data_IF_986439821873
#
_entry.id   IF_986439821873
#
_cell.length_a   1.000
_cell.length_b   1.000
_cell.length_c   1.000
_cell.angle_alpha   90.00
_cell.angle_beta   90.00
_cell.angle_gamma   90.00
#
_symmetry.space_group_name_H-M   'P 1'
#
loop_
_entity.id
_entity.type
_entity.pdbx_description
1 polymer ?
#
# COMPACT_ATOMS: atom_id res chain seq x y z
N UNK A 1 -3.26 9.17 6.69
CA UNK A 1 -2.07 10.20 5.78
C UNK A 1 -2.26 10.20 4.52
N UNK A 2 -1.84 11.08 3.59
CA UNK A 2 -2.07 10.78 1.98
C UNK A 2 -0.96 11.96 1.32
N UNK A 3 -0.37 10.98 0.39
CA UNK A 3 0.16 11.86 -0.80
C UNK A 3 -0.53 12.39 -1.40
N UNK A 4 -0.27 12.65 -2.64
CA UNK A 4 -0.93 13.16 -3.58
C UNK A 4 -1.82 12.44 -4.36
N UNK A 5 -1.49 11.10 -4.52
CA UNK A 5 -2.19 9.66 -5.06
C UNK A 5 -2.12 8.34 -4.42
N UNK A 6 -1.44 8.94 -3.11
CA UNK A 6 -1.10 7.44 -1.87
C UNK A 6 -1.68 7.46 -0.82
N UNK A 7 -1.61 6.38 0.25
CA UNK A 7 -2.27 6.91 1.31
C UNK A 7 -0.88 5.70 1.95
N UNK A 8 -0.77 6.28 3.36
CA UNK A 8 0.08 5.48 4.39
C UNK A 8 -0.40 6.03 5.59
N UNK A 9 -0.21 4.86 6.46
CA UNK A 9 -0.83 4.77 7.89
C UNK A 9 0.05 4.38 9.14
N UNK A 10 -0.08 5.20 9.93
CA UNK A 10 0.37 6.18 11.24
C UNK A 10 0.18 4.79 12.22
N UNK A 11 0.22 3.86 12.78
CA UNK A 11 0.01 3.32 13.96
C UNK A 11 0.56 3.20 15.58
N UNK A 12 -0.18 3.95 16.20
CA UNK A 12 0.59 4.44 17.40
C UNK A 12 0.32 3.84 18.54
N UNK A 13 1.46 3.83 19.74
CA UNK A 13 1.21 2.91 21.01
C UNK A 13 2.21 3.09 21.31
N UNK A 14 1.56 4.25 22.62
CA UNK A 14 2.55 5.15 23.40
C UNK A 14 3.31 5.87 22.78
N UNK A 15 4.77 5.91 23.12
CA UNK A 15 5.61 6.87 21.91
C UNK A 15 6.29 6.15 21.03
N UNK A 16 5.97 4.61 20.66
CA UNK A 16 6.00 4.04 19.37
C UNK A 16 5.50 4.29 18.17
N UNK A 17 5.94 3.88 16.99
CA UNK A 17 4.36 3.97 15.72
C UNK A 17 5.04 2.69 14.75
N UNK A 18 4.35 2.02 14.13
CA UNK A 18 4.18 1.30 12.91
C UNK A 18 3.90 1.87 11.95
N UNK A 19 5.08 2.27 11.05
CA UNK A 19 4.08 2.87 9.73
C UNK A 19 4.06 1.83 8.92
N UNK A 20 2.95 1.85 7.80
CA UNK A 20 2.18 0.55 6.97
C UNK A 20 2.18 1.70 5.44
N UNK A 21 2.92 1.65 4.75
CA UNK A 21 3.52 1.79 3.27
C UNK A 21 3.84 3.74 3.85
N UNK A 22 5.04 4.46 2.67
CA UNK A 22 5.69 5.23 2.83
C UNK A 22 5.50 6.39 1.78
N UNK A 23 4.61 6.31 0.87
CA UNK A 23 4.03 7.22 -0.69
C UNK A 23 5.28 6.91 -1.42
N UNK A 24 5.34 7.47 -2.17
CA UNK A 24 6.43 8.05 -3.22
C UNK A 24 7.94 8.25 -2.76
N UNK A 25 8.73 8.46 -3.13
CA UNK A 25 10.18 9.02 -2.92
C UNK A 25 9.91 10.41 -2.37
N UNK A 26 9.38 11.09 -3.71
CA UNK A 26 9.04 12.11 -3.56
C UNK A 26 7.86 12.87 -2.33
N UNK A 27 7.55 12.01 -1.20
CA UNK A 27 6.18 11.89 -0.68
C UNK A 27 7.08 12.72 0.80
N UNK A 28 8.37 11.99 1.15
CA UNK A 28 9.32 11.73 1.87
C UNK A 28 9.19 13.04 2.89
N UNK A 29 9.11 14.69 2.83
CA UNK A 29 8.32 15.19 3.67
C UNK A 29 7.28 15.33 4.52
N UNK A 30 6.67 14.99 3.40
CA UNK A 30 4.91 14.92 3.96
C UNK A 30 4.95 13.87 4.90
N UNK A 31 5.44 12.57 4.29
CA UNK A 31 5.68 11.13 5.57
C UNK A 31 6.47 11.96 7.22
N UNK A 32 7.36 12.56 6.47
CA UNK A 32 7.89 13.35 8.17
C UNK A 32 6.87 14.52 8.57
N UNK A 33 6.71 15.10 8.15
CA UNK A 33 5.31 16.30 8.33
C UNK A 33 4.07 15.52 8.60
N UNK A 34 4.01 13.98 8.33
CA UNK A 34 2.82 13.92 8.96
C UNK A 34 3.10 12.99 10.33
N UNK A 35 4.25 12.64 10.45
CA UNK A 35 4.63 11.87 11.92
C UNK A 35 4.77 12.66 13.36
N UNK A 36 4.77 13.84 12.57
CA UNK A 36 5.00 14.91 13.45
C UNK A 36 3.11 16.07 13.69
N UNK A 37 2.89 15.41 13.21
CA UNK A 37 1.60 15.92 13.26
C UNK A 37 0.65 14.40 14.28
N UNK A 38 1.01 13.97 14.37
CA UNK A 38 0.58 12.73 15.28
C UNK A 38 1.55 12.79 16.96
N UNK A 39 2.46 13.87 17.28
CA UNK A 39 3.82 14.53 18.29
C UNK A 39 4.83 12.81 17.83
N UNK A 40 5.28 12.45 16.79
CA UNK A 40 5.69 11.11 16.63
C UNK A 40 7.29 11.98 15.69
N UNK A 41 8.31 11.10 15.93
CA UNK A 41 9.50 11.12 14.78
C UNK A 41 10.00 9.85 14.47
N UNK A 42 11.03 10.67 13.05
CA UNK A 42 10.95 9.07 12.78
C UNK A 42 11.98 8.23 13.39
N UNK A 43 12.45 8.14 14.60
CA UNK A 43 13.52 7.55 15.56
C UNK A 43 12.15 6.62 16.46
N UNK A 44 11.49 7.60 16.68
CA UNK A 44 10.23 6.37 17.31
C UNK A 44 9.17 5.69 16.25
N UNK A 45 9.47 5.17 14.94
CA UNK A 45 9.58 4.36 13.89
C UNK A 45 9.73 2.70 14.53
N UNK A 46 9.41 1.90 14.98
CA UNK A 46 9.92 0.57 15.32
C UNK A 46 9.89 -0.47 14.63
N UNK A 47 9.07 -0.25 12.98
CA UNK A 47 9.17 -0.76 11.80
C UNK A 47 8.25 -0.16 10.82
N UNK A 48 8.97 -0.03 9.45
CA UNK A 48 7.55 0.05 8.12
C UNK A 48 7.24 -1.30 7.94
N UNK A 49 6.48 -1.62 7.81
CA UNK A 49 5.15 -2.51 7.18
C UNK A 49 4.78 -1.57 5.61
N UNK A 50 5.17 -2.58 5.02
CA UNK A 50 5.06 -2.88 3.08
C UNK A 50 3.88 -3.12 2.37
N UNK A 51 2.54 -3.29 2.31
CA UNK A 51 1.70 -3.63 1.55
C UNK A 51 2.23 -4.51 0.06
N UNK A 52 2.73 -3.89 -0.53
CA UNK A 52 3.73 -4.48 -1.83
C UNK A 52 4.93 -3.18 -2.13
N UNK A 53 5.73 -4.18 -2.92
CA UNK A 53 6.87 -3.26 -2.92
C UNK A 53 7.04 -2.18 -4.26
N UNK A 54 6.04 -1.73 -4.53
CA UNK A 54 6.07 -0.52 -5.62
C UNK A 54 6.37 0.61 -4.93
N UNK A 55 6.56 1.85 -6.24
CA UNK A 55 7.81 3.05 -5.70
C UNK A 55 6.56 3.63 -4.73
N UNK A 56 5.60 3.63 -5.22
CA UNK A 56 4.62 4.75 -4.16
C UNK A 56 4.03 3.84 -2.94
N UNK A 57 4.77 3.07 -2.59
CA UNK A 57 4.52 2.39 -1.47
C UNK A 57 5.59 2.23 -0.36
N UNK A 58 7.11 2.09 -0.91
CA UNK A 58 7.68 1.78 -0.55
C UNK A 58 8.59 3.09 -0.72
N UNK A 59 8.52 4.03 -1.31
CA UNK A 59 9.58 5.45 -1.68
C UNK A 59 10.64 5.82 -0.66
N UNK A 60 9.99 5.88 0.79
CA UNK A 60 10.79 6.30 2.00
C UNK A 60 11.18 5.38 2.71
N UNK A 61 10.91 3.86 2.61
CA UNK A 61 11.22 2.67 3.58
C UNK A 61 12.58 2.71 3.89
N UNK A 62 13.85 2.40 2.51
CA UNK A 62 15.08 2.98 2.53
C UNK A 62 15.61 3.84 3.46
N UNK A 63 15.11 5.09 3.13
CA UNK A 63 15.33 6.22 4.20
C UNK A 63 15.58 6.04 5.69
N UNK A 64 14.13 5.47 6.20
CA UNK A 64 13.96 5.31 7.57
C UNK A 64 14.81 4.28 7.90
N UNK A 65 15.01 3.38 7.01
CA UNK A 65 16.18 1.81 7.25
C UNK A 65 17.70 2.61 7.52
N UNK A 66 18.17 2.96 6.25
CA UNK A 66 19.17 3.90 6.73
C UNK A 66 19.79 4.72 7.84
N UNK A 67 18.71 5.47 7.64
CA UNK A 67 19.06 6.49 8.76
C UNK A 67 18.56 6.66 9.99
N UNK A 68 17.85 5.28 10.55
CA UNK A 68 17.40 5.43 11.79
C UNK A 68 17.22 3.90 11.81
N UNK A 69 17.79 2.94 11.18
CA UNK A 69 17.60 1.64 11.89
C UNK A 69 16.59 1.29 11.62
N UNK A 70 15.40 1.75 10.92
CA UNK A 70 14.36 0.70 11.28
C UNK A 70 13.69 0.04 10.63
N UNK A 71 13.48 -1.46 10.63
CA UNK A 71 13.30 -2.82 9.98
C UNK A 71 11.58 -2.56 8.89
N UNK A 72 12.31 -3.12 7.99
CA UNK A 72 11.13 -2.93 6.65
C UNK A 72 11.01 -4.64 6.70
N UNK A 73 9.49 -4.70 6.85
CA UNK A 73 8.78 -5.64 7.28
C UNK A 73 7.69 -6.17 5.39
N UNK A 74 7.84 -6.83 5.13
CA UNK A 74 6.73 -7.21 3.92
C UNK A 74 6.93 -8.43 3.83
N UNK A 75 5.56 -9.43 2.76
CA UNK A 75 5.60 -10.36 2.21
C UNK A 75 7.17 -11.48 2.00
N UNK A 76 7.52 -12.54 1.98
CA UNK A 76 8.34 -12.92 1.42
C UNK A 76 8.67 -13.11 -0.32
N UNK A 77 7.72 -13.28 -0.68
CA UNK A 77 7.48 -13.30 -2.02
C UNK A 77 7.50 -11.98 -2.77
N UNK A 78 7.55 -10.39 -1.75
CA UNK A 78 7.78 -9.29 -2.29
C UNK A 78 9.55 -8.45 -1.97
N UNK A 79 10.27 -9.67 -0.94
CA UNK A 79 11.74 -8.96 -1.37
C UNK A 79 12.98 -9.06 -2.10
N UNK A 80 12.44 -9.60 -3.12
CA UNK A 80 13.33 -9.45 -4.53
C UNK A 80 12.81 -8.40 -4.85
N UNK A 81 11.78 -8.00 -5.17
CA UNK A 81 10.74 -6.88 -5.50
C UNK A 81 11.39 -5.61 -4.88
N UNK A 82 11.46 -5.64 -3.79
CA UNK A 82 11.55 -4.82 -2.82
C UNK A 82 13.23 -4.43 -2.76
N UNK A 83 14.01 -5.44 -3.35
CA UNK A 83 15.44 -5.69 -3.62
C UNK A 83 15.73 -4.30 -5.09
N UNK A 84 14.56 -4.92 -5.83
CA UNK A 84 14.69 -4.52 -7.25
C UNK A 84 15.83 -5.26 -8.47
N UNK A 85 15.84 -6.85 -8.01
CA UNK A 85 16.08 -7.72 -8.36
C UNK A 85 15.61 -7.82 -10.16
N UNK A 86 13.77 -8.04 -9.81
CA UNK A 86 13.19 -7.51 -10.95
C UNK A 86 12.22 -6.41 -10.77
N UNK A 87 11.93 -5.48 -12.26
CA UNK A 87 10.82 -4.12 -12.11
C UNK A 87 9.27 -5.36 -12.12
N UNK A 88 8.99 -5.55 -11.21
CA UNK A 88 7.22 -5.57 -11.34
C UNK A 88 6.53 -3.94 -11.29
N UNK A 89 6.44 -3.06 -12.36
CA UNK A 89 6.04 -2.13 -12.20
C UNK A 89 5.30 -1.75 -13.46
N UNK A 90 4.37 -1.51 -13.95
CA UNK A 90 3.90 -1.03 -14.93
C UNK A 90 4.48 -0.16 -15.68
N UNK A 91 5.00 -1.05 -17.12
CA UNK A 91 6.19 -0.52 -17.80
C UNK A 91 5.44 0.68 -19.34
N UNK A 92 6.48 1.50 -19.39
CA UNK A 92 6.28 2.63 -19.66
C UNK A 92 5.65 2.62 -21.32
N UNK A 93 5.58 1.47 -22.14
CA UNK A 93 5.26 0.95 -23.57
C UNK A 93 3.44 1.08 -22.69
N UNK A 94 3.05 0.44 -21.68
CA UNK A 94 1.71 0.16 -21.27
C UNK A 94 0.98 1.33 -21.29
N UNK A 95 1.81 1.98 -20.30
CA UNK A 95 1.11 3.83 -20.17
C UNK A 95 1.06 4.26 -21.60
N UNK A 96 1.43 4.59 -22.26
CA UNK A 96 1.52 5.31 -23.79
C UNK A 96 0.51 4.37 -24.29
N UNK A 97 0.54 3.10 -24.52
CA UNK A 97 -0.63 2.32 -25.25
C UNK A 97 -2.29 2.43 -24.49
N UNK A 98 -1.95 3.05 -23.40
CA UNK A 98 -3.26 3.28 -22.45
C UNK A 98 -3.32 5.09 -22.20
N UNK A 99 -2.59 5.89 -22.72
CA UNK A 99 -2.55 7.71 -22.43
C UNK A 99 -3.46 8.41 -22.86
N UNK A 100 -4.41 7.44 -23.97
CA UNK A 100 -6.15 7.95 -24.18
C UNK A 100 -6.63 7.67 -23.65
N UNK A 101 -6.91 6.68 -22.32
CA UNK A 101 -7.87 6.81 -21.23
C UNK A 101 -7.59 7.97 -20.68
N UNK A 102 -9.40 8.34 -19.95
CA UNK A 102 -9.57 9.68 -19.02
C UNK A 102 -8.09 9.26 -17.44
N UNK A 103 -7.50 10.17 -17.08
CA UNK A 103 -6.71 10.22 -15.89
C UNK A 103 -5.32 9.62 -16.19
N UNK A 104 -5.21 8.86 -17.28
CA UNK A 104 -3.91 8.28 -17.11
C UNK A 104 -2.46 9.17 -17.58
N UNK A 105 -2.46 10.05 -18.44
CA UNK A 105 -1.63 10.94 -18.41
C UNK A 105 -1.56 12.03 -17.18
N UNK A 106 -2.17 12.90 -16.60
CA UNK A 106 -2.15 13.02 -15.15
C UNK A 106 -1.59 12.56 -13.90
N UNK A 107 -2.06 11.25 -13.99
CA UNK A 107 -1.08 10.17 -13.17
C UNK A 107 -0.17 9.63 -13.43
N UNK A 108 0.73 9.63 -14.77
CA UNK A 108 1.74 9.06 -15.37
C UNK A 108 2.92 10.42 -14.76
N UNK A 109 2.45 11.88 -15.26
CA UNK A 109 3.33 13.37 -14.78
C UNK A 109 3.10 13.38 -13.60
N UNK A 110 2.44 12.97 -12.80
CA UNK A 110 2.26 12.97 -11.37
C UNK A 110 3.34 11.82 -10.58
N UNK A 111 3.20 10.75 -11.14
CA UNK A 111 4.08 9.41 -10.99
C UNK A 111 5.68 9.33 -11.32
N UNK A 112 6.20 10.21 -12.27
CA UNK A 112 7.00 10.71 -12.61
C UNK A 112 7.79 11.36 -11.43
N UNK A 113 7.05 12.74 -11.62
CA UNK A 113 7.69 13.97 -10.92
C UNK A 113 7.61 13.46 -9.26
N UNK A 114 6.97 12.69 -8.98
CA UNK A 114 7.06 12.05 -7.29
C UNK A 114 8.18 10.71 -7.13
N UNK A 115 8.98 10.43 -8.10
CA UNK A 115 10.16 9.59 -8.56
C UNK A 115 9.38 8.22 -8.89
N UNK A 116 8.08 8.24 -9.33
CA UNK A 116 7.53 6.62 -9.46
C UNK A 116 8.54 5.61 -10.54
N UNK A 117 9.41 6.60 -11.46
CA UNK A 117 10.53 5.25 -11.86
C UNK A 117 11.43 5.17 -11.56
N UNK A 118 11.87 5.93 -10.50
CA UNK A 118 13.44 6.20 -9.64
C UNK A 118 13.26 4.30 -8.95
N UNK A 119 14.99 4.43 -9.47
CA UNK A 119 15.53 3.13 -8.60
C UNK A 119 15.60 3.27 -7.00
N UNK A 120 14.91 2.96 -6.58
CA UNK A 120 14.91 3.14 -5.14
C UNK A 120 14.66 1.67 -4.42
N UNK A 121 15.72 0.61 -4.18
CA UNK A 121 15.91 -0.34 -3.33
C UNK A 121 15.89 0.00 -1.62
N UNK A 122 15.15 -1.16 -1.19
CA UNK A 122 15.22 -1.62 0.15
C UNK A 122 16.43 -2.40 0.18
N UNK A 123 17.34 -2.28 0.83
CA UNK A 123 18.83 -2.97 0.97
C UNK A 123 18.90 -4.21 2.00
N UNK A 124 17.93 -3.96 2.68
CA UNK A 124 18.16 -5.31 3.58
C UNK A 124 16.30 -5.12 3.87
N UNK A 125 15.42 -5.79 2.69
CA UNK A 125 13.91 -5.81 3.42
C UNK A 125 13.77 -7.03 4.00
N UNK A 126 12.98 -7.49 5.39
CA UNK A 126 13.32 -8.61 5.76
C UNK A 126 11.43 -9.36 5.46
N UNK A 127 11.54 -10.18 5.68
CA UNK A 127 10.04 -11.18 5.63
C UNK A 127 9.22 -11.14 7.31
N UNK A 128 7.98 -11.08 7.09
CA UNK A 128 7.57 -10.90 8.50
C UNK A 128 7.90 -12.08 9.25
N UNK A 129 8.36 -12.05 10.99
CA UNK A 129 8.90 -12.82 11.52
C UNK A 129 8.31 -14.01 11.97
N UNK A 130 6.86 -13.78 11.82
CA UNK A 130 6.25 -14.66 12.06
C UNK A 130 4.53 -14.50 11.53
N UNK A 131 4.13 -15.75 11.76
CA UNK A 131 2.40 -15.66 11.10
C UNK A 131 2.07 -15.27 12.19
N UNK A 132 0.78 -14.47 11.75
CA UNK A 132 -0.36 -13.92 12.58
C UNK A 132 -0.17 -12.35 13.29
N UNK A 133 -0.49 -11.68 14.38
CA UNK A 133 0.06 -11.02 14.81
C UNK A 133 1.30 -10.08 14.80
N UNK A 134 1.54 -9.30 14.04
CA UNK A 134 2.88 -8.58 14.85
C UNK A 134 3.26 -7.92 15.78
N UNK A 135 4.12 -8.65 16.36
CA UNK A 135 4.33 -6.96 17.62
C UNK A 135 4.98 -5.78 17.55
N UNK A 136 3.99 -5.13 16.92
CA UNK A 136 4.41 -3.63 16.63
C UNK A 136 3.06 -3.32 17.28
N UNK A 137 3.59 -1.89 17.40
CA UNK A 137 2.37 -0.73 18.08
C UNK A 137 0.62 -0.79 16.46
N UNK A 138 -0.02 -1.03 17.27
CA UNK A 138 -1.04 -1.72 16.85
C UNK A 138 -1.52 -2.69 16.39
N UNK A 139 -0.77 -3.71 16.49
CA UNK A 139 -0.47 -5.35 16.70
C UNK A 139 -1.42 -6.45 15.44
N UNK A 140 -1.04 -5.21 13.53
CA UNK A 140 -1.44 -5.88 12.94
C UNK A 140 -1.12 -7.25 12.17
N UNK A 141 -2.32 -7.79 11.88
CA UNK A 141 -2.42 -8.91 10.98
C UNK A 141 -1.98 -8.94 9.70
N UNK A 142 -0.92 -9.59 8.65
CA UNK A 142 -0.94 -9.66 7.45
C UNK A 142 -1.50 -10.69 7.01
N UNK A 143 -2.32 -10.18 6.18
CA UNK A 143 -3.09 -11.01 5.30
C UNK A 143 -3.15 -11.13 4.13
N UNK A 144 -2.45 -12.15 3.84
CA UNK A 144 -2.48 -12.49 1.55
C UNK A 144 -3.50 -12.14 0.87
N UNK A 145 -3.13 -10.77 0.11
CA UNK A 145 -4.06 -10.72 -0.84
C UNK A 145 -3.06 -10.50 -2.77
N UNK A 146 -2.83 -11.43 -2.84
CA UNK A 146 -2.09 -11.90 -4.45
C UNK A 146 -2.81 -11.39 -5.62
N UNK A 147 -1.74 -10.46 -6.23
CA UNK A 147 -2.97 -10.81 -7.94
C UNK A 147 -2.21 -9.31 -8.24
N UNK A 148 -2.28 -7.85 -7.44
CA UNK A 148 -1.65 -6.67 -7.57
C UNK A 148 -0.28 -7.18 -7.90
N UNK A 149 0.37 -7.51 -6.55
CA UNK A 149 2.02 -8.34 -7.07
C UNK A 149 1.47 -9.68 -6.45
N UNK A 150 2.46 -10.09 -6.71
CA UNK A 150 2.70 -11.53 -6.18
C UNK A 150 2.52 -11.75 -4.45
N UNK A 151 2.72 -11.02 -4.12
CA UNK A 151 3.30 -10.78 -2.39
C UNK A 151 2.76 -9.93 -1.46
N UNK A 152 1.46 -9.12 -2.32
CA UNK A 152 0.73 -8.19 -1.56
C UNK A 152 0.29 -8.84 0.04
N UNK A 153 0.23 -8.09 0.56
CA UNK A 153 -0.30 -8.02 1.86
C UNK A 153 -1.13 -7.18 2.40
N UNK A 154 -2.15 -7.38 2.50
CA UNK A 154 -3.15 -5.94 3.64
C UNK A 154 -2.92 -6.76 4.96
N UNK A 155 -3.48 -5.31 5.70
CA UNK A 155 -2.98 -5.69 7.24
C UNK A 155 -4.24 -5.22 7.82
N UNK A 156 -4.83 -6.67 8.87
CA UNK A 156 -6.38 -6.63 9.50
C UNK A 156 -5.13 -5.97 11.03
N UNK A 157 -6.46 -5.54 11.53
CA UNK A 157 -6.64 -4.71 13.21
C UNK A 157 -7.73 -5.18 13.93
N UNK A 158 -7.74 -6.49 14.60
CA UNK A 158 -8.89 -7.24 14.43
C UNK A 158 -9.75 -6.17 15.70
N UNK A 159 -8.68 -5.83 16.70
CA UNK A 159 -9.08 -5.10 17.88
C UNK A 159 -9.48 -3.25 17.75
N UNK A 160 -9.45 -3.05 16.44
CA UNK A 160 -9.63 -1.87 16.25
C UNK A 160 -11.12 -1.36 14.79
N UNK A 161 -11.73 -2.85 14.48
CA UNK A 161 -12.20 -3.32 13.42
C UNK A 161 -11.14 -2.67 11.99
N UNK A 162 -10.34 -2.44 11.74
CA UNK A 162 -9.62 -1.61 11.01
C UNK A 162 -9.24 -2.89 9.47
N UNK A 163 -9.23 -2.53 8.48
CA UNK A 163 -8.50 -3.16 7.50
C UNK A 163 -7.70 -1.84 6.81
N UNK A 164 -6.40 -2.46 6.48
CA UNK A 164 -5.51 -1.91 6.09
C UNK A 164 -5.41 -2.71 4.33
N UNK A 165 -5.78 -1.90 3.42
CA UNK A 165 -6.38 -2.97 2.27
C UNK A 165 -5.24 -2.56 1.22
N UNK A 166 -4.16 -1.73 1.44
CA UNK A 166 -3.20 -1.55 0.34
C UNK A 166 -4.03 -1.36 -1.28
N UNK A 167 -3.27 -2.26 -2.49
CA UNK A 167 -3.74 -1.94 -3.85
C UNK A 167 -4.84 -2.73 -4.05
N UNK A 168 -4.94 -4.12 -3.18
CA UNK A 168 -5.65 -5.08 -3.00
C UNK A 168 -7.07 -4.05 -3.02
N UNK A 169 -7.60 -3.78 -2.71
CA UNK A 169 -8.78 -2.68 -2.54
C UNK A 169 -8.71 -1.74 -2.53
N UNK A 170 -8.90 -0.71 -3.63
CA UNK A 170 -8.70 1.09 -3.52
C UNK A 170 -10.51 1.62 -3.60
N UNK A 171 -10.35 3.19 -2.85
CA UNK A 171 -11.56 3.65 -3.17
C UNK A 171 -11.66 4.90 -3.97
N UNK A 172 -10.44 5.03 -4.33
CA UNK A 172 -10.29 5.83 -5.60
C UNK A 172 -9.25 5.94 -6.14
N UNK A 173 -8.79 5.85 -7.30
CA UNK A 173 -7.71 6.36 -8.51
C UNK A 173 -8.11 7.50 -9.39
N UNK A 174 -6.20 8.19 -10.01
CA UNK A 174 -6.78 8.82 -10.92
C UNK A 174 -7.32 8.45 -12.31
N UNK A 175 -7.16 7.39 -12.42
CA UNK A 175 -7.21 6.37 -13.82
C UNK A 175 -8.68 5.80 -13.52
N UNK A 176 -9.24 5.86 -12.31
CA UNK A 176 -10.53 4.74 -12.11
C UNK A 176 -11.50 5.59 -12.35
N UNK A 177 -12.41 4.64 -13.23
CA UNK A 177 -13.67 5.77 -13.73
C UNK A 177 -15.00 5.91 -12.77
N UNK A 178 -14.51 5.24 -11.72
CA UNK A 178 -15.82 5.19 -10.92
C UNK A 178 -15.39 5.38 -8.83
N UNK A 179 -16.41 5.60 -8.58
CA UNK A 179 -15.61 6.84 -6.97
C UNK A 179 -15.99 5.58 -6.11
N UNK A 180 -15.54 5.58 -4.90
CA UNK A 180 -15.85 4.48 -4.05
C UNK A 180 -14.92 2.85 -4.28
N UNK A 181 -15.24 1.70 -3.14
CA UNK A 181 -15.04 0.64 -3.35
C UNK A 181 -14.46 0.29 -4.65
N UNK A 182 -13.27 -0.50 -5.07
CA UNK A 182 -12.81 -0.93 -6.52
C UNK A 182 -12.20 -1.41 -6.53
N UNK A 183 -11.31 -2.46 -7.83
CA UNK A 183 -9.90 -2.80 -8.13
C UNK A 183 -9.66 -1.43 -8.85
N UNK A 184 -8.04 -1.72 -8.79
CA UNK A 184 -7.28 -0.57 -9.76
C UNK A 184 -7.75 -1.36 -11.37
N UNK A 185 -7.36 -0.25 -12.41
CA UNK A 185 -7.46 -0.53 -13.51
C UNK A 185 -6.53 -2.01 -14.01
N UNK A 186 -6.83 -2.99 -14.62
CA UNK A 186 -6.12 -3.90 -15.15
C UNK A 186 -4.86 -3.90 -15.51
N UNK A 187 -4.66 -2.74 -15.86
CA UNK A 187 -2.75 -2.45 -16.41
C UNK A 187 -2.06 -2.29 -14.85
N UNK A 188 -3.01 -2.29 -13.96
CA UNK A 188 -1.89 -2.43 -12.94
C UNK A 188 -1.69 -3.31 -11.81
N UNK A 189 -2.84 -4.79 -12.52
CA UNK A 189 -2.34 -5.76 -11.67
C UNK A 189 -1.39 -7.15 -12.61
N UNK A 190 -0.49 -7.46 -11.86
CA UNK A 190 0.05 -8.63 -12.34
C UNK A 190 -0.49 -9.95 -12.78
N UNK A 191 -1.41 -10.49 -11.85
CA UNK A 191 -2.16 -12.02 -12.28
C UNK A 191 -4.32 -11.02 -11.92
N UNK A 192 -4.64 -10.17 -12.80
CA UNK A 192 -5.88 -9.43 -12.29
C UNK A 192 -7.04 -10.50 -11.98
N UNK A 193 -7.28 -12.51 -12.41
CA UNK A 193 -8.07 -12.85 -11.43
C UNK A 193 -7.75 -13.25 -10.10
N UNK A 194 -6.55 -13.21 -9.85
CA UNK A 194 -6.11 -13.52 -8.37
C UNK A 194 -6.86 -12.09 -7.63
N UNK A 195 -6.07 -11.43 -8.14
CA UNK A 195 -6.61 -9.95 -7.46
C UNK A 195 -8.28 -9.75 -7.37
N UNK A 196 -8.77 -10.59 -8.27
CA UNK A 196 -10.66 -10.35 -8.15
C UNK A 196 -10.48 -11.37 -6.87
N UNK A 197 -9.99 -12.83 -6.72
CA UNK A 197 -10.06 -13.49 -5.85
C UNK A 197 -9.73 -13.40 -4.83
N UNK A 198 -8.87 -12.21 -4.17
CA UNK A 198 -8.91 -11.68 -3.00
C UNK A 198 -10.03 -10.62 -2.39
N UNK A 199 -11.05 -10.40 -3.39
CA UNK A 199 -11.55 -9.81 -2.47
C UNK A 199 -12.57 -10.46 -1.73
N UNK A 200 -12.56 -11.68 -2.09
CA UNK A 200 -13.43 -12.89 -0.65
C UNK A 200 -12.46 -12.90 0.12
N UNK A 201 -11.00 -12.91 0.22
CA UNK A 201 -10.51 -12.87 1.71
C UNK A 201 -10.52 -11.72 2.45
N UNK A 202 -10.88 -10.20 1.55
CA UNK A 202 -11.06 -9.45 2.30
C UNK A 202 -12.15 -8.96 2.73
N UNK A 203 -12.93 -9.92 1.97
CA UNK A 203 -14.81 -9.97 2.93
C UNK A 203 -15.01 -10.62 4.24
N UNK A 204 -13.93 -11.80 4.35
CA UNK A 204 -13.85 -12.70 5.53
C UNK A 204 -13.32 -11.86 6.61
N UNK A 205 -12.91 -10.73 6.71
CA UNK A 205 -12.51 -9.80 7.33
C UNK A 205 -13.36 -8.57 8.39
N UNK A 206 -13.54 -9.03 9.31
CA UNK A 206 -14.63 -8.41 10.60
C UNK A 206 -13.77 -6.86 10.70
N UNK A 207 -14.17 -5.84 10.10
CA UNK A 207 -13.82 -4.19 10.23
C UNK A 207 -14.99 -3.58 9.44
N UNK A 208 -15.15 -2.48 9.83
CA UNK A 208 -15.97 -1.36 9.38
C UNK A 208 -15.00 -0.13 8.96
N UNK A 209 -13.78 -0.26 8.86
CA UNK A 209 -12.95 1.19 8.57
C UNK A 209 -11.94 0.30 7.82
N UNK A 210 -12.17 0.74 6.20
CA UNK A 210 -11.12 0.73 5.04
C UNK A 210 -9.84 1.45 4.89
N UNK A 211 -8.81 1.31 4.92
CA UNK A 211 -7.80 2.32 4.91
C UNK A 211 -7.09 1.61 3.62
N UNK A 212 -7.30 2.25 2.15
CA UNK A 212 -6.71 2.11 1.29
C UNK A 212 -5.20 2.29 0.79
N UNK A 213 -4.67 1.87 -0.29
CA UNK A 213 -3.83 2.18 -1.08
C UNK A 213 -3.37 3.69 -1.59
N UNK A 214 -4.88 3.94 -1.87
CA UNK A 214 -5.60 4.68 -3.09
C UNK A 214 -6.98 5.47 -2.83
N UNK A 215 -6.99 6.31 -2.36
CA UNK A 215 -8.79 7.14 -2.44
C UNK A 215 -8.39 7.32 -0.84
N UNK A 216 -9.69 7.59 -0.82
CA UNK A 216 -10.51 8.11 0.60
C UNK A 216 -10.67 7.08 1.61
N UNK A 217 -10.49 6.96 2.72
CA UNK A 217 -10.86 6.63 3.63
C UNK A 217 -12.50 5.82 3.21
N UNK A 218 -12.76 4.49 3.43
CA UNK A 218 -13.93 3.76 3.18
C UNK A 218 -14.56 3.70 4.60
N UNK A 219 -15.94 4.06 4.93
CA UNK A 219 -16.36 4.31 6.55
C UNK A 219 -17.68 2.91 6.05
N UNK A 220 -17.58 1.91 6.78
CA UNK A 220 -19.06 1.14 6.56
C UNK A 220 -18.37 -0.38 6.31
N UNK A 221 -19.04 -1.81 6.25
CA UNK A 221 -18.56 -2.81 6.41
C UNK A 221 -17.77 -3.18 5.31
N UNK A 222 -16.03 -3.57 5.61
CA UNK A 222 -14.91 -4.46 4.64
C UNK A 222 -16.01 -5.07 3.82
N UNK A 223 -16.81 -6.21 4.30
CA UNK A 223 -17.29 -7.15 3.33
C UNK A 223 -18.18 -6.05 2.48
N UNK A 224 -19.05 -5.27 2.40
CA UNK A 224 -19.86 -4.92 1.36
C UNK A 224 -18.63 -3.90 0.58
N UNK A 225 -17.77 -3.10 0.69
CA UNK A 225 -16.54 -2.69 0.08
C UNK A 225 -16.13 -3.64 -1.06
N UNK A 226 -15.65 -4.92 -0.63
CA UNK A 226 -15.28 -6.37 -0.87
C UNK A 226 -16.51 -6.71 -2.47
N UNK A 227 -17.59 -6.66 -1.94
CA UNK A 227 -18.55 -7.37 -2.69
C UNK A 227 -18.55 -5.91 -4.15
N UNK A 228 -19.11 -4.84 -3.57
CA UNK A 228 -19.27 -3.62 -4.81
C UNK A 228 -18.30 -3.73 -5.54
N UNK A 229 -16.63 -3.90 -5.29
CA UNK A 229 -15.47 -3.78 -5.87
C UNK A 229 -15.68 -5.08 -6.86
N UNK A 230 -15.77 -6.43 -6.72
CA UNK A 230 -16.10 -7.16 -7.10
C UNK A 230 -17.34 -7.47 -8.32
N UNK A 231 -18.70 -7.08 -8.23
CA UNK A 231 -19.54 -6.36 -9.05
C UNK A 231 -19.12 -5.60 -9.81
N UNK A 232 -18.23 -4.65 -9.91
CA UNK A 232 -17.44 -3.63 -11.37
C UNK A 232 -16.48 -4.98 -11.72
N UNK A 233 -15.99 -5.47 -11.47
CA UNK A 233 -14.78 -6.33 -11.38
C UNK A 233 -14.82 -7.53 -12.52
N UNK A 234 -16.58 -7.79 -12.76
CA UNK A 234 -16.74 -8.70 -14.01
C UNK A 234 -17.60 -8.36 -14.92
#
# INVERSE_FOLDING_TARGET
>A
MHGSNTNWVILTEGDAVTLVDTGYPGDRARLLASLAQVGSSPEAVAAVLVTHAHNDHLGSAEYLRAAHGTPVYLHQAEVPHARRDFPHQVSVGTVLRNAWRSGVLPWAVHALRSGGTAHVPVTVPEAFPAPGALDLPGRPVPVRTPGHTDGHCAYHLPGAGVVISGDALVSGHPTARTGGPQLLPDLFHHERPRAVACLDVLAELDGDLLLPGHGPVHRGPVRDAAHRAREFAL
#
